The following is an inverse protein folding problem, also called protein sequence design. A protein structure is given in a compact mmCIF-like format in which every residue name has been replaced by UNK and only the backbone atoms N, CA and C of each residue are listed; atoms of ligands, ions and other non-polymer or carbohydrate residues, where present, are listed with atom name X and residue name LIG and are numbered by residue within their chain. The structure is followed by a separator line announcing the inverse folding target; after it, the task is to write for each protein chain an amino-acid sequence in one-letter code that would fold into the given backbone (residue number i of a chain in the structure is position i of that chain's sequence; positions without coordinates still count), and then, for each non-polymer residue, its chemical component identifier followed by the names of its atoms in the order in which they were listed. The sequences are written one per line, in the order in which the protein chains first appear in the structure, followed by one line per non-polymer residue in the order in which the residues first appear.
data_IF_273259689336
#
_entry.id   IF_273259689336
#
_cell.length_a   1.000
_cell.length_b   1.000
_cell.length_c   1.000
_cell.angle_alpha   90.00
_cell.angle_beta   90.00
_cell.angle_gamma   90.00
#
_symmetry.space_group_name_H-M   'P 1'
#
loop_
_entity.id
_entity.type
_entity.pdbx_description
1 polymer ?
#
# COMPACT_ATOMS: atom_id res chain seq x y z
N UNK A 1 9.79 -23.56 19.39
CA UNK A 1 11.00 -23.24 18.08
C UNK A 1 10.43 -22.48 17.47
N UNK A 2 8.88 -22.88 16.47
CA UNK A 2 8.42 -22.21 15.36
C UNK A 2 7.76 -21.25 15.73
N UNK A 3 7.35 -20.76 16.84
CA UNK A 3 6.35 -19.91 17.30
C UNK A 3 7.60 -18.49 16.94
N UNK A 4 8.40 -18.37 17.58
CA UNK A 4 9.31 -17.14 17.28
C UNK A 4 9.24 -16.70 16.09
N UNK A 5 9.96 -18.10 15.15
CA UNK A 5 10.31 -17.35 13.64
C UNK A 5 8.93 -17.19 13.19
N UNK A 6 7.43 -17.98 13.64
CA UNK A 6 6.71 -17.39 12.66
C UNK A 6 6.12 -15.85 12.92
N UNK A 7 6.03 -15.56 14.35
CA UNK A 7 6.43 -14.42 15.06
C UNK A 7 6.99 -13.42 14.03
N UNK A 8 8.59 -13.49 14.06
CA UNK A 8 9.08 -12.48 13.36
C UNK A 8 8.59 -12.54 11.77
N UNK A 9 8.12 -13.99 11.08
CA UNK A 9 8.10 -13.56 9.60
C UNK A 9 6.55 -12.73 9.72
N UNK A 10 5.32 -13.10 10.07
CA UNK A 10 4.34 -12.35 10.42
C UNK A 10 4.13 -10.91 10.81
N UNK A 11 5.10 -10.51 11.85
CA UNK A 11 5.85 -8.90 12.11
C UNK A 11 6.35 -8.46 10.99
N UNK A 12 7.34 -9.02 9.67
CA UNK A 12 7.94 -8.52 8.80
C UNK A 12 6.81 -8.81 7.18
N UNK A 13 5.58 -9.51 7.07
CA UNK A 13 4.54 -9.29 5.94
C UNK A 13 3.90 -8.31 6.97
N UNK A 14 3.29 -8.05 8.29
CA UNK A 14 2.86 -6.31 7.87
C UNK A 14 3.12 -5.66 7.53
N UNK A 15 5.01 -5.08 7.64
CA UNK A 15 5.89 -4.21 7.61
C UNK A 15 5.81 -3.93 5.91
N UNK A 16 5.75 -5.13 5.13
CA UNK A 16 5.15 -5.31 3.53
C UNK A 16 3.78 -4.85 3.37
N UNK A 17 2.95 -5.11 4.30
CA UNK A 17 1.67 -4.65 3.97
C UNK A 17 1.43 -3.20 4.34
N UNK A 18 2.47 -2.79 4.98
CA UNK A 18 2.48 -1.78 5.42
C UNK A 18 3.06 -0.65 4.00
N UNK A 19 3.72 -0.93 3.51
CA UNK A 19 4.50 -0.69 2.20
C UNK A 19 3.47 -0.43 0.92
N UNK A 20 3.16 -1.67 0.86
CA UNK A 20 1.94 -1.75 -0.08
C UNK A 20 1.21 -0.74 -0.11
N UNK A 21 0.62 -0.27 1.48
CA UNK A 21 -0.26 0.74 1.27
C UNK A 21 0.26 1.93 1.16
N UNK A 22 1.63 2.18 1.78
CA UNK A 22 2.10 3.60 1.24
C UNK A 22 2.65 3.38 0.01
N UNK A 23 2.92 2.49 -1.03
CA UNK A 23 2.57 2.57 -1.98
C UNK A 23 1.35 3.07 -3.20
N UNK A 24 0.21 2.49 -2.60
CA UNK A 24 -0.82 2.84 -2.73
C UNK A 24 -1.51 4.52 -2.89
N UNK A 25 -0.84 5.39 -1.60
CA UNK A 25 -0.88 6.60 -2.02
C UNK A 25 -0.29 7.42 -2.93
N UNK A 26 0.70 7.01 -3.16
CA UNK A 26 1.65 7.39 -4.53
C UNK A 26 1.46 7.56 -5.34
N UNK A 27 0.75 8.38 -6.07
CA UNK A 27 -0.13 8.87 -7.53
C UNK A 27 0.97 8.50 -8.97
N UNK A 28 0.99 7.28 -9.42
CA UNK A 28 1.46 6.80 -10.96
C UNK A 28 1.45 6.91 -12.14
N UNK A 29 0.42 8.38 -11.63
CA UNK A 29 -0.40 8.61 -13.27
C UNK A 29 -1.67 7.74 -14.21
N UNK A 30 -1.26 6.33 -13.72
CA UNK A 30 -2.19 5.36 -13.94
C UNK A 30 -3.66 5.55 -12.77
N UNK A 31 -4.65 5.17 -13.29
CA UNK A 31 -6.17 5.14 -12.83
C UNK A 31 -5.78 3.93 -11.78
N UNK A 32 -6.22 4.25 -10.34
CA UNK A 32 -6.19 2.99 -9.53
C UNK A 32 -7.52 3.19 -8.60
N UNK A 33 -8.57 2.36 -8.51
CA UNK A 33 -9.19 2.57 -8.25
C UNK A 33 -9.15 3.15 -6.38
N UNK A 34 -8.27 2.37 -5.87
CA UNK A 34 -7.80 2.65 -4.47
C UNK A 34 -7.92 4.17 -4.03
N UNK A 35 -7.62 4.98 -5.22
CA UNK A 35 -7.64 6.60 -4.86
C UNK A 35 -8.43 6.92 -4.19
N UNK A 36 -10.10 6.31 -4.59
CA UNK A 36 -11.48 6.66 -3.92
C UNK A 36 -11.82 5.90 -3.02
N UNK A 37 -10.70 5.02 -1.88
CA UNK A 37 -11.46 4.19 -0.83
C UNK A 37 -12.09 5.00 -0.10
N UNK A 38 -11.02 6.13 0.72
CA UNK A 38 -11.43 7.27 1.61
C UNK A 38 -12.61 8.01 1.05
N UNK A 39 -13.37 8.31 0.20
CA UNK A 39 -13.79 9.19 -0.34
C UNK A 39 -15.45 8.60 0.64
N UNK A 40 -16.28 9.40 1.21
CA UNK A 40 -17.62 9.14 1.51
C UNK A 40 -18.64 9.98 0.77
N UNK A 41 -19.23 8.99 0.15
CA UNK A 41 -20.85 10.22 -0.13
C UNK A 41 -22.20 10.10 0.71
N UNK A 42 -22.89 11.11 0.94
CA UNK A 42 -24.08 10.89 1.95
C UNK A 42 -25.15 9.80 1.05
N UNK A 43 -25.32 8.44 1.31
CA UNK A 43 -26.57 7.89 1.39
C UNK A 43 -27.69 8.03 1.55
N UNK A 44 -28.93 8.50 1.28
CA UNK A 44 -29.84 8.62 2.84
C UNK A 44 -29.70 9.43 3.64
N UNK A 45 -28.46 10.03 4.11
CA UNK A 45 -28.19 10.53 5.50
C UNK A 45 -27.09 9.36 6.09
N UNK A 46 -26.80 8.37 5.85
CA UNK A 46 -25.66 7.78 6.02
C UNK A 46 -24.38 8.21 5.09
N UNK A 47 -23.17 8.38 5.99
CA UNK A 47 -21.81 8.51 5.01
C UNK A 47 -21.78 6.87 4.70
N UNK A 48 -21.56 6.90 3.79
CA UNK A 48 -21.46 5.39 2.82
C UNK A 48 -19.98 5.36 2.10
N UNK A 49 -19.21 4.44 1.75
CA UNK A 49 -18.00 4.24 0.77
C UNK A 49 -18.26 4.56 -0.38
N UNK A 50 -17.62 4.89 -1.15
CA UNK A 50 -18.06 5.29 -2.49
C UNK A 50 -18.12 3.79 -3.15
N UNK A 51 -17.27 2.97 -3.07
CA UNK A 51 -16.63 1.56 -3.78
C UNK A 51 -18.41 0.83 -3.36
N UNK A 52 -19.34 1.36 -2.23
CA UNK A 52 -20.51 0.59 -1.99
C UNK A 52 -21.79 1.30 -2.80
N UNK A 53 -21.91 2.60 -3.68
CA UNK A 53 -22.54 3.17 -3.57
C UNK A 53 -22.24 3.07 -5.49
N UNK A 54 -21.19 2.66 -5.74
CA UNK A 54 -20.79 2.71 -7.18
C UNK A 54 -19.86 2.04 -7.62
N UNK A 55 -20.39 1.14 -8.80
CA UNK A 55 -19.08 0.80 -9.67
C UNK A 55 -18.28 1.44 -10.10
N UNK A 56 -16.72 0.77 -9.55
CA UNK A 56 -15.76 2.13 -9.99
C UNK A 56 -14.49 0.91 -11.02
N UNK A 57 -14.23 0.95 -12.20
CA UNK A 57 -13.65 0.45 -13.09
C UNK A 57 -12.72 1.80 -13.51
N UNK A 58 -11.57 0.92 -14.17
CA UNK A 58 -10.45 1.35 -15.19
C UNK A 58 -10.83 2.06 -16.53
N UNK A 59 -10.78 2.58 -17.12
CA UNK A 59 -10.55 2.73 -18.41
C UNK A 59 -9.54 3.59 -19.52
N UNK A 60 -8.74 3.13 -20.32
CA UNK A 60 -7.82 3.38 -21.24
C UNK A 60 -6.65 3.39 -20.31
N UNK A 61 -6.59 2.58 -18.80
CA UNK A 61 -5.36 2.95 -18.33
C UNK A 61 -5.48 4.42 -17.29
N UNK A 62 -5.60 5.13 -18.09
CA UNK A 62 -5.49 7.01 -16.99
C UNK A 62 -7.31 7.23 -16.55
N UNK A 63 -7.99 6.73 -16.79
CA UNK A 63 -9.56 7.28 -16.59
C UNK A 63 -10.15 6.06 -15.58
N UNK A 64 -10.76 6.57 -14.38
CA UNK A 64 -11.55 6.32 -13.61
C UNK A 64 -13.09 6.40 -14.39
N UNK A 65 -13.87 5.48 -14.07
CA UNK A 65 -15.60 5.50 -14.64
C UNK A 65 -15.73 4.84 -13.28
N UNK A 66 -17.16 5.91 -13.06
CA UNK A 66 -17.83 5.33 -11.69
C UNK A 66 -19.30 5.16 -12.03
N UNK A 67 -19.65 4.24 -11.99
CA UNK A 67 -20.83 3.80 -12.24
C UNK A 67 -22.16 4.12 -10.94
N UNK A 68 -22.86 4.59 -10.91
CA UNK A 68 -23.65 4.86 -9.62
C UNK A 68 -24.80 3.84 -9.67
N UNK A 69 -24.92 2.96 -8.82
CA UNK A 69 -26.59 2.44 -8.66
C UNK A 69 -27.35 2.65 -8.67
N UNK A 70 -27.39 4.45 -8.26
CA UNK A 70 -28.82 4.95 -8.07
C UNK A 70 -28.15 6.57 -8.81
N UNK A 71 -28.96 6.67 -9.77
CA UNK A 71 -28.47 8.17 -10.79
C UNK A 71 -28.45 9.22 -9.92
N UNK A 72 -29.48 9.37 -9.01
CA UNK A 72 -29.70 10.50 -7.79
C UNK A 72 -28.42 10.89 -7.10
N UNK A 73 -27.39 10.25 -6.72
CA UNK A 73 -26.63 10.12 -6.38
C UNK A 73 -25.33 11.08 -7.13
N UNK A 74 -25.19 11.36 -8.31
CA UNK A 74 -24.73 11.36 -9.03
C UNK A 74 -23.86 12.80 -9.15
N UNK A 75 -24.56 13.71 -8.44
CA UNK A 75 -24.10 15.13 -7.98
C UNK A 75 -23.69 15.51 -6.36
N UNK A 76 -23.72 14.38 -5.18
CA UNK A 76 -23.19 14.02 -4.32
C UNK A 76 -21.56 13.20 -4.70
N UNK A 77 -21.67 12.51 -5.31
CA UNK A 77 -20.42 11.79 -6.12
C UNK A 77 -19.56 12.82 -6.32
N UNK A 78 -20.35 13.81 -7.28
CA UNK A 78 -19.34 14.70 -8.15
C UNK A 78 -18.64 15.71 -6.89
N UNK A 79 -19.58 16.71 -5.92
CA UNK A 79 -19.05 17.13 -4.94
C UNK A 79 -17.96 16.35 -3.90
N UNK A 80 -18.15 15.22 -3.34
CA UNK A 80 -18.16 14.82 -2.83
C UNK A 80 -16.47 14.44 -3.09
N UNK A 81 -15.72 14.02 -4.79
CA UNK A 81 -14.98 13.94 -5.25
C UNK A 81 -13.71 15.21 -5.39
N UNK A 82 -14.89 15.91 -5.56
CA UNK A 82 -14.32 17.31 -5.97
C UNK A 82 -13.68 18.78 -4.52
N UNK A 83 -14.70 17.99 -3.49
CA UNK A 83 -14.29 18.46 -1.99
C UNK A 83 -13.12 17.44 -1.14
N UNK A 84 -12.51 16.60 -1.99
CA UNK A 84 -11.62 15.71 -1.22
C UNK A 84 -10.24 16.27 -2.20
N UNK A 85 -9.22 16.45 -1.30
CA UNK A 85 -7.85 17.17 -1.38
C UNK A 85 -7.28 16.33 -2.70
N UNK A 86 -7.94 15.71 -3.36
CA UNK A 86 -7.24 14.81 -4.22
C UNK A 86 -6.73 15.40 -5.56
N UNK A 87 -7.52 16.58 -5.88
CA UNK A 87 -7.19 17.54 -7.30
C UNK A 87 -8.01 16.92 -8.49
N UNK A 88 -9.06 15.96 -8.13
CA UNK A 88 -9.48 15.53 -9.28
C UNK A 88 -10.97 15.98 -9.81
N UNK A 89 -10.68 16.41 -11.21
CA UNK A 89 -11.97 17.02 -11.31
C UNK A 89 -12.75 15.61 -12.46
N UNK A 90 -14.13 15.72 -11.76
CA UNK A 90 -14.82 14.87 -12.43
C UNK A 90 -15.67 15.44 -13.74
N UNK A 91 -15.79 14.29 -14.46
CA UNK A 91 -16.67 14.26 -15.42
C UNK A 91 -18.15 13.63 -15.77
N UNK A 92 -19.03 14.08 -16.00
CA UNK A 92 -20.49 13.22 -15.99
C UNK A 92 -21.16 13.57 -17.17
N UNK A 93 -21.19 12.05 -17.85
CA UNK A 93 -21.74 12.29 -19.15
C UNK A 93 -22.57 11.20 -19.60
N UNK A 94 -23.92 11.34 -19.61
CA UNK A 94 -24.92 10.61 -19.49
C UNK A 94 -25.23 9.99 -17.51
N UNK A 95 -25.09 8.51 -17.51
CA UNK A 95 -24.98 8.33 -15.92
C UNK A 95 -23.96 7.73 -15.61
N UNK A 96 -22.10 8.03 -16.45
CA UNK A 96 -21.02 8.29 -15.68
C UNK A 96 -20.50 9.17 -14.93
N UNK A 97 -19.57 8.92 -14.29
CA UNK A 97 -18.98 9.94 -13.98
C UNK A 97 -17.20 9.21 -14.46
N UNK A 98 -16.84 10.61 -14.90
CA UNK A 98 -15.59 10.02 -15.54
C UNK A 98 -13.98 10.78 -14.93
N UNK A 99 -13.48 10.28 -14.57
CA UNK A 99 -12.31 11.31 -13.81
C UNK A 99 -10.88 11.08 -14.93
N UNK A 100 -10.40 11.75 -15.29
CA UNK A 100 -8.91 11.64 -15.69
C UNK A 100 -8.32 12.38 -14.94
N UNK A 101 -7.15 11.45 -15.11
CA UNK A 101 -5.84 11.54 -14.15
C UNK A 101 -4.56 12.52 -15.24
N UNK A 102 -4.82 13.31 -14.37
CA UNK A 102 -3.72 14.17 -14.84
C UNK A 102 -2.37 13.79 -15.06
N UNK A 103 -1.28 14.00 -16.15
CA UNK A 103 -0.18 12.96 -16.48
C UNK A 103 0.90 13.86 -15.43
N UNK A 104 1.92 12.85 -14.76
CA UNK A 104 2.96 13.54 -13.78
C UNK A 104 3.51 14.04 -14.71
N UNK A 105 4.21 15.51 -14.56
CA UNK A 105 5.42 15.98 -14.49
C UNK A 105 6.84 15.42 -14.50
N UNK A 106 7.43 15.40 -15.24
CA UNK A 106 9.09 15.32 -15.17
C UNK A 106 9.54 15.11 -13.51
N UNK A 107 9.32 16.32 -13.09
CA UNK A 107 9.70 16.98 -11.68
C UNK A 107 8.62 16.36 -10.35
N UNK A 108 7.50 15.90 -10.84
CA UNK A 108 6.66 15.18 -9.42
C UNK A 108 7.26 13.96 -9.81
N UNK A 109 7.05 13.29 -10.92
CA UNK A 109 7.96 11.81 -10.88
C UNK A 109 8.85 11.91 -10.40
N UNK A 110 9.74 12.46 -10.82
CA UNK A 110 10.97 12.87 -9.62
C UNK A 110 10.89 12.43 -7.88
N UNK A 111 9.81 12.97 -7.53
CA UNK A 111 9.36 13.64 -6.44
C UNK A 111 8.70 12.63 -6.06
N UNK A 112 8.42 11.42 -6.46
CA UNK A 112 7.30 10.36 -6.57
C UNK A 112 8.32 9.11 -6.25
N UNK A 113 9.31 9.02 -7.08
CA UNK A 113 10.26 7.99 -6.87
C UNK A 113 11.42 8.18 -5.61
N UNK A 114 11.39 9.70 -5.53
CA UNK A 114 11.99 10.11 -3.90
C UNK A 114 11.86 9.52 -2.40
N UNK A 115 9.93 9.69 -2.86
CA UNK A 115 9.40 9.53 -1.76
C UNK A 115 9.08 7.78 -1.28
N UNK A 116 9.12 6.57 -3.23
CA UNK A 116 8.85 5.65 -2.92
C UNK A 116 9.99 4.80 -2.23
N UNK A 117 11.12 5.55 -2.72
CA UNK A 117 12.34 5.04 -2.21
C UNK A 117 12.68 5.21 -0.62
N UNK A 118 11.91 6.44 -0.23
CA UNK A 118 12.15 6.94 1.23
C UNK A 118 10.73 5.65 1.98
N UNK A 119 9.92 5.16 1.48
CA UNK A 119 8.76 4.25 2.27
C UNK A 119 9.67 2.84 2.09
N UNK A 120 10.26 2.76 0.88
CA UNK A 120 11.12 1.12 0.77
C UNK A 120 11.85 1.04 1.81
N UNK A 121 13.05 1.97 2.43
CA UNK A 121 14.04 2.25 3.34
C UNK A 121 13.11 2.38 4.51
N UNK A 122 12.11 2.99 4.91
CA UNK A 122 11.41 2.68 6.36
C UNK A 122 11.00 1.32 6.26
N UNK A 123 10.53 0.19 5.52
CA UNK A 123 10.39 -0.93 5.75
C UNK A 123 11.35 -1.23 5.63
N UNK A 124 12.28 -1.70 5.12
CA UNK A 124 13.99 -2.36 5.41
C UNK A 124 14.45 -2.24 6.83
N UNK A 125 14.47 -0.79 7.38
CA UNK A 125 14.71 -0.30 8.56
C UNK A 125 13.84 -0.90 9.85
N UNK A 126 12.18 -1.62 9.28
CA UNK A 126 11.23 -1.97 9.57
C UNK A 126 11.64 -3.56 10.21
N UNK A 127 12.00 -3.77 9.08
CA UNK A 127 12.66 -5.35 8.96
C UNK A 127 13.41 -5.51 9.46
N UNK A 128 14.59 -5.34 9.67
CA UNK A 128 15.66 -4.84 10.29
C UNK A 128 15.72 -5.30 12.00
N UNK A 129 14.48 -4.37 12.55
CA UNK A 129 14.60 -3.91 13.81
C UNK A 129 13.59 -5.56 14.34
N UNK A 130 12.83 -5.83 13.32
CA UNK A 130 12.09 -7.29 13.54
C UNK A 130 13.39 -8.22 13.92
N UNK A 131 14.10 -8.73 13.23
CA UNK A 131 15.28 -9.64 13.27
C UNK A 131 15.83 -9.20 14.23
N UNK A 132 16.51 -8.14 14.75
CA UNK A 132 17.63 -7.72 16.02
C UNK A 132 16.36 -7.84 16.93
N UNK A 133 14.83 -7.93 17.24
CA UNK A 133 14.02 -8.07 18.14
C UNK A 133 14.10 -9.64 18.72
N UNK A 134 13.62 -10.48 17.24
CA UNK A 134 14.09 -11.55 17.36
C UNK A 134 15.30 -12.62 17.51
N UNK A 135 16.25 -12.09 17.32
CA UNK A 135 17.49 -12.12 17.61
C UNK A 135 17.64 -12.44 19.35
N UNK A 136 17.42 -11.60 19.71
CA UNK A 136 17.66 -11.00 21.06
C UNK A 136 16.27 -11.75 21.87
N UNK A 137 15.30 -12.07 21.98
CA UNK A 137 14.66 -12.99 22.45
C UNK A 137 14.84 -14.58 21.97
N UNK A 138 15.00 -14.93 20.96
CA UNK A 138 16.14 -16.29 20.72
C UNK A 138 17.53 -16.06 21.77
N UNK A 139 18.31 -14.89 21.93
CA UNK A 139 19.62 -15.01 22.79
C UNK A 139 19.28 -14.74 24.08
N UNK A 140 17.79 -14.23 24.62
CA UNK A 140 16.98 -14.47 26.02
C UNK A 140 16.30 -16.05 26.59
N UNK A 141 15.98 -16.53 25.46
CA UNK A 141 15.67 -18.27 25.80
C UNK A 141 17.03 -19.31 26.06
N UNK A 142 18.01 -18.70 25.26
CA UNK A 142 19.36 -19.30 25.43
C UNK A 142 20.25 -18.98 26.53
N UNK A 143 19.44 -17.88 27.24
CA UNK A 143 20.54 -17.69 28.74
C UNK A 143 19.46 -17.99 29.57
N UNK A 144 17.91 -17.96 29.37
CA UNK A 144 17.22 -18.76 30.34
C UNK A 144 17.61 -20.21 30.82
N UNK A 145 18.14 -21.06 29.44
CA UNK A 145 18.43 -22.70 29.23
C UNK A 145 17.16 -23.30 28.84
N UNK A 146 16.25 -22.72 28.63
CA UNK A 146 15.05 -23.20 27.06
C UNK A 146 15.74 -23.80 26.22
N UNK A 147 16.70 -23.30 25.51
CA UNK A 147 17.14 -23.56 24.11
C UNK A 147 18.66 -24.07 24.23
N UNK A 148 19.38 -25.09 23.61
CA UNK A 148 20.57 -25.19 23.54
C UNK A 148 21.61 -23.52 22.68
N UNK A 149 23.11 -23.75 22.66
CA UNK A 149 23.35 -23.11 21.83
C UNK A 149 23.23 -23.03 20.33
N UNK A 150 23.65 -24.67 19.79
CA UNK A 150 22.96 -25.19 18.67
C UNK A 150 21.73 -24.85 18.21
N UNK A 151 20.83 -25.25 18.81
CA UNK A 151 19.36 -24.52 18.64
C UNK A 151 19.18 -22.85 18.29
N UNK A 152 20.25 -22.40 19.32
CA UNK A 152 20.16 -20.42 19.24
C UNK A 152 20.69 -20.17 17.61
N UNK A 153 22.12 -20.84 17.59
CA UNK A 153 22.35 -20.66 16.26
C UNK A 153 21.75 -20.82 15.11
N UNK A 154 20.55 -22.35 15.21
CA UNK A 154 20.14 -22.58 13.93
C UNK A 154 18.92 -21.66 13.67
N UNK A 155 18.39 -21.24 14.78
CA UNK A 155 17.04 -20.18 14.96
C UNK A 155 17.32 -18.20 14.40
N UNK A 156 18.32 -17.90 14.58
CA UNK A 156 19.17 -16.99 14.24
C UNK A 156 19.27 -17.17 12.71
N UNK A 157 19.94 -18.46 12.03
CA UNK A 157 20.12 -18.54 10.53
C UNK A 157 18.38 -18.78 9.84
N UNK A 158 17.47 -18.80 10.62
CA UNK A 158 16.21 -19.22 9.98
C UNK A 158 15.19 -17.71 10.05
N UNK A 159 16.06 -16.87 11.00
CA UNK A 159 15.62 -15.47 11.36
C UNK A 159 16.20 -14.90 10.27
N UNK A 160 17.35 -14.90 9.98
CA UNK A 160 18.47 -14.49 8.78
C UNK A 160 17.76 -14.70 7.44
N UNK A 161 17.63 -15.79 7.42
CA UNK A 161 16.84 -16.22 6.33
C UNK A 161 15.73 -16.01 5.50
N UNK A 162 14.37 -15.60 6.43
CA UNK A 162 13.37 -15.32 6.41
C UNK A 162 13.53 -13.38 6.02
N UNK A 163 14.47 -12.88 7.27
CA UNK A 163 14.69 -11.29 6.65
C UNK A 163 15.20 -11.14 5.30
N UNK A 164 16.39 -12.03 4.86
CA UNK A 164 16.42 -11.59 3.03
C UNK A 164 15.52 -12.27 2.28
N UNK A 165 14.86 -12.88 2.67
CA UNK A 165 13.51 -12.65 1.91
C UNK A 165 12.44 -11.79 1.74
N UNK A 166 12.33 -11.10 2.57
CA UNK A 166 11.78 -9.91 3.26
C UNK A 166 12.34 -8.59 2.42
N UNK A 167 13.69 -8.26 3.16
CA UNK A 167 14.36 -7.30 1.80
C UNK A 167 14.47 -7.80 0.45
N UNK A 168 13.96 -9.02 -0.27
CA UNK A 168 14.22 -9.07 -1.63
C UNK A 168 12.78 -8.78 -1.88
N UNK A 169 11.51 -8.96 -1.26
CA UNK A 169 10.27 -8.29 -1.41
C UNK A 169 10.38 -7.13 -1.24
N UNK A 170 11.04 -6.23 -0.40
CA UNK A 170 11.08 -4.61 -0.60
C UNK A 170 11.36 -3.83 -1.79
N UNK A 171 12.47 -4.63 -2.21
CA UNK A 171 13.26 -4.24 -3.33
C UNK A 171 12.64 -4.52 -4.51
N UNK A 172 12.01 -5.53 -4.81
CA UNK A 172 11.16 -5.89 -5.80
C UNK A 172 9.57 -5.36 -5.73
N UNK A 173 9.08 -4.94 -4.99
CA UNK A 173 7.91 -4.07 -5.12
C UNK A 173 8.79 -2.57 -5.45
N UNK A 174 9.44 -1.93 -4.57
CA UNK A 174 9.84 -0.68 -5.07
C UNK A 174 10.69 -0.81 -6.51
N UNK A 175 11.23 -2.12 -6.93
CA UNK A 175 11.21 -1.63 -8.15
C UNK A 175 9.87 -1.93 -9.34
N UNK A 176 9.24 -2.48 -8.87
CA UNK A 176 7.51 -2.55 -9.42
C UNK A 176 6.72 -0.84 -9.27
N UNK A 177 7.00 -0.16 -8.12
CA UNK A 177 6.70 1.13 -8.03
C UNK A 177 7.60 1.76 -8.91
N UNK A 178 8.85 1.69 -8.89
CA UNK A 178 9.30 2.75 -10.08
C UNK A 178 9.11 2.62 -11.43
N UNK A 179 9.01 0.98 -12.00
CA UNK A 179 8.12 0.85 -13.54
C UNK A 179 7.37 1.74 -13.58
N UNK A 180 6.11 1.73 -12.94
CA UNK A 180 4.92 2.12 -12.49
C UNK A 180 5.06 3.91 -13.13
N UNK A 181 6.07 4.67 -12.21
CA UNK A 181 6.10 6.17 -12.19
C UNK A 181 6.70 6.50 -13.27
N UNK A 182 7.98 5.58 -14.54
CA UNK A 182 8.37 5.57 -15.21
C UNK A 182 7.76 5.25 -16.21
N UNK A 183 6.49 4.99 -16.61
CA UNK A 183 6.03 3.89 -17.44
C UNK A 183 5.04 5.33 -18.10
N UNK A 184 4.64 6.10 -19.04
CA UNK A 184 3.82 6.85 -19.25
C UNK A 184 2.75 6.88 -20.60
#
# INVERSE_FOLDING_TARGET
MNELINNAAERMEKSISSLNQAFNKIRTGRANPSILDDIKVDYYGTPTVLNQAASISVEDGRSLVISPWDKSLIPEIEKAIMNSNLGLNPSTSSDLIRISMPALTEETRQDYIKQARSEAENARVSVRNIRRDSNQSVKDSQTSGDISEDEQRRMEDLIQKETDKFIALVDSELKKKEADLLEI
#
